data_IF_214891703696
#
_entry.id   IF_214891703696
#
_cell.length_a   1.000
_cell.length_b   1.000
_cell.length_c   1.000
_cell.angle_alpha   90.00
_cell.angle_beta   90.00
_cell.angle_gamma   90.00
#
_symmetry.space_group_name_H-M   'P 1'
#
loop_
_entity.id
_entity.type
_entity.pdbx_description
1 polymer ?
#
# COMPACT_ATOMS: atom_id res chain seq x y z
N UNK A 1 31.91 19.06 -62.68
CA UNK A 1 31.50 17.88 -63.38
C UNK A 1 31.13 17.07 -61.90
N UNK A 2 30.09 15.97 -61.96
CA UNK A 2 29.31 15.25 -61.22
C UNK A 2 30.09 14.32 -61.13
N UNK A 3 30.23 13.81 -59.66
CA UNK A 3 29.38 12.46 -59.65
C UNK A 3 29.07 12.14 -58.05
N UNK A 4 28.12 11.80 -58.02
CA UNK A 4 27.47 11.54 -56.73
C UNK A 4 28.04 10.12 -56.49
N UNK A 5 28.65 9.17 -55.30
CA UNK A 5 28.68 8.09 -55.22
C UNK A 5 27.67 7.52 -54.13
N UNK A 6 27.13 6.97 -54.10
CA UNK A 6 25.68 6.29 -53.22
C UNK A 6 26.30 5.06 -52.93
N UNK A 7 25.96 5.27 -51.53
CA UNK A 7 26.53 4.08 -50.30
C UNK A 7 25.38 3.46 -49.91
N UNK A 8 25.08 2.19 -50.22
CA UNK A 8 24.04 1.37 -49.61
C UNK A 8 23.98 1.25 -48.26
N UNK A 9 23.42 1.16 -47.59
CA UNK A 9 23.79 0.69 -46.12
C UNK A 9 22.23 -0.18 -45.81
N UNK A 10 22.43 -1.57 -45.97
CA UNK A 10 21.40 -2.72 -45.94
C UNK A 10 21.78 -3.20 -44.42
N UNK A 11 20.44 -2.93 -43.53
CA UNK A 11 20.23 -3.71 -42.78
C UNK A 11 21.19 -3.69 -41.19
N UNK A 12 20.56 -3.40 -39.83
CA UNK A 12 20.46 -3.98 -39.02
C UNK A 12 19.29 -3.92 -38.02
N UNK A 13 18.06 -4.85 -37.98
CA UNK A 13 16.82 -5.03 -37.08
C UNK A 13 17.18 -5.57 -36.48
N UNK A 14 17.57 -5.33 -34.86
CA UNK A 14 17.37 -6.73 -34.02
C UNK A 14 17.04 -5.91 -32.64
N UNK A 15 16.22 -4.57 -32.82
CA UNK A 15 15.35 -4.63 -31.42
C UNK A 15 13.76 -4.10 -31.61
N UNK A 16 12.57 -5.05 -31.25
CA UNK A 16 11.53 -4.61 -30.97
C UNK A 16 10.38 -5.43 -30.53
N UNK A 17 11.04 -6.55 -29.63
CA UNK A 17 9.95 -7.43 -29.67
C UNK A 17 8.82 -7.35 -28.69
N UNK A 18 8.44 -6.26 -28.19
CA UNK A 18 7.68 -5.85 -27.10
C UNK A 18 6.31 -4.59 -27.79
N UNK A 19 6.39 -4.34 -28.78
CA UNK A 19 5.57 -4.06 -29.89
C UNK A 19 5.20 -4.63 -30.71
N UNK A 20 4.70 -5.65 -31.44
CA UNK A 20 3.76 -6.29 -32.67
C UNK A 20 3.55 -5.24 -33.86
N UNK A 21 2.25 -4.32 -33.38
CA UNK A 21 2.15 -3.63 -34.00
C UNK A 21 2.69 -2.32 -34.72
N UNK A 22 3.94 -2.25 -34.48
CA UNK A 22 4.62 -1.66 -35.66
C UNK A 22 5.22 -1.83 -36.38
N UNK A 23 4.93 -3.35 -36.60
CA UNK A 23 5.55 -4.05 -38.02
C UNK A 23 4.06 -3.96 -39.03
N UNK A 24 3.31 -3.62 -38.47
CA UNK A 24 2.05 -3.10 -39.11
C UNK A 24 1.68 -2.20 -40.06
N UNK A 25 2.78 -1.38 -39.43
CA UNK A 25 2.64 0.31 -39.78
C UNK A 25 3.67 0.96 -40.49
N UNK A 26 3.68 1.65 -41.24
CA UNK A 26 4.91 2.65 -42.02
C UNK A 26 4.85 3.57 -41.21
N UNK A 27 6.16 4.52 -40.68
CA UNK A 27 6.32 5.86 -40.27
C UNK A 27 6.98 6.38 -41.19
N UNK A 28 6.12 7.22 -41.57
CA UNK A 28 6.81 8.55 -42.67
C UNK A 28 7.80 9.67 -41.75
N UNK A 29 9.00 9.58 -41.94
CA UNK A 29 10.04 10.22 -41.99
C UNK A 29 10.00 11.70 -42.89
N UNK A 30 9.17 12.73 -42.61
CA UNK A 30 9.90 13.92 -43.54
C UNK A 30 9.71 15.11 -42.74
N UNK A 31 10.41 16.23 -42.16
CA UNK A 31 10.79 17.44 -41.77
C UNK A 31 11.04 18.04 -41.27
N UNK A 32 12.52 18.62 -41.42
CA UNK A 32 13.36 19.08 -40.78
C UNK A 32 13.16 20.49 -40.03
N UNK A 33 12.54 19.80 -38.42
CA UNK A 33 12.19 21.41 -37.86
C UNK A 33 13.10 20.86 -36.28
N UNK A 34 13.45 21.80 -35.81
CA UNK A 34 13.79 22.41 -34.71
C UNK A 34 12.79 22.01 -33.53
N UNK A 35 12.43 20.91 -33.52
CA UNK A 35 12.02 20.30 -31.88
C UNK A 35 11.45 18.72 -31.93
N UNK A 36 12.13 18.16 -31.13
CA UNK A 36 12.05 16.24 -30.87
C UNK A 36 11.13 15.86 -30.10
N UNK A 37 9.89 16.85 -29.70
CA UNK A 37 8.88 16.27 -29.08
C UNK A 37 7.51 16.44 -30.32
N UNK A 38 7.17 16.35 -31.25
CA UNK A 38 6.53 15.70 -32.08
C UNK A 38 5.91 14.45 -32.43
N UNK A 39 4.40 14.43 -32.31
CA UNK A 39 3.77 12.90 -32.58
C UNK A 39 4.13 12.53 -33.74
N UNK A 40 4.17 10.62 -34.00
CA UNK A 40 5.27 10.14 -34.83
C UNK A 40 4.05 10.10 -36.54
N UNK A 41 3.97 10.26 -37.37
CA UNK A 41 3.27 10.02 -38.61
C UNK A 41 3.40 8.75 -38.88
N UNK A 42 2.17 8.06 -39.14
CA UNK A 42 2.12 6.60 -39.58
C UNK A 42 1.27 6.40 -40.32
N UNK A 43 1.33 5.17 -41.51
CA UNK A 43 0.47 4.86 -42.25
C UNK A 43 0.16 3.16 -41.79
N UNK A 44 -1.29 3.38 -41.82
CA UNK A 44 -1.78 1.61 -41.52
C UNK A 44 -1.37 0.76 -43.01
N UNK A 45 -0.70 -0.14 -42.72
CA UNK A 45 -0.40 -1.27 -43.86
C UNK A 45 -1.45 -1.79 -44.88
N UNK A 46 -2.64 -1.88 -44.39
CA UNK A 46 -3.82 -2.74 -44.49
C UNK A 46 -4.96 -1.75 -45.23
N UNK A 47 -4.70 -0.61 -44.57
CA UNK A 47 -6.01 0.15 -45.34
C UNK A 47 -5.17 1.53 -45.92
N UNK A 48 -4.06 1.55 -45.67
CA UNK A 48 -3.12 2.78 -46.55
C UNK A 48 -3.12 4.06 -45.73
N UNK A 49 -4.56 4.30 -44.55
CA UNK A 49 -4.62 5.57 -44.08
C UNK A 49 -4.08 6.34 -43.47
N UNK A 50 -3.29 7.46 -43.20
CA UNK A 50 -2.25 8.56 -42.81
C UNK A 50 -2.86 8.79 -41.15
N UNK A 51 -2.19 8.57 -40.53
CA UNK A 51 -2.30 8.84 -38.60
C UNK A 51 -1.52 10.07 -38.18
N UNK A 52 -1.63 10.88 -37.35
CA UNK A 52 -0.82 11.14 -36.46
C UNK A 52 -0.60 10.86 -34.67
N UNK A 53 -0.33 9.48 -34.57
CA UNK A 53 -0.38 9.66 -33.06
C UNK A 53 0.28 8.64 -32.64
N UNK A 54 0.19 8.37 -31.14
CA UNK A 54 0.90 7.34 -30.51
C UNK A 54 0.72 5.77 -30.38
N UNK A 55 1.30 4.90 -29.93
CA UNK A 55 1.00 3.42 -30.09
C UNK A 55 0.43 3.11 -29.56
N UNK A 56 -0.52 3.90 -28.43
CA UNK A 56 -2.25 3.33 -28.09
C UNK A 56 -3.10 3.45 -28.97
N UNK A 57 -2.79 4.44 -29.92
CA UNK A 57 -3.68 4.61 -30.63
C UNK A 57 -3.72 3.75 -32.08
N UNK A 58 -2.39 2.93 -32.78
CA UNK A 58 -2.43 2.23 -33.63
C UNK A 58 -2.90 0.95 -32.63
N UNK A 59 -3.18 0.57 -31.32
CA UNK A 59 -3.46 -0.71 -31.33
C UNK A 59 -5.73 -0.44 -31.07
N UNK A 60 -5.79 0.94 -31.05
CA UNK A 60 -7.35 1.29 -31.40
C UNK A 60 -7.73 1.32 -32.77
N UNK A 61 -6.90 1.32 -33.33
CA UNK A 61 -7.33 1.69 -35.10
C UNK A 61 -7.48 -0.08 -35.07
N UNK A 62 -6.56 -0.55 -34.80
CA UNK A 62 -6.67 -2.11 -34.65
C UNK A 62 -8.28 -2.55 -34.49
N UNK A 63 -8.04 -2.86 -33.12
CA UNK A 63 -8.69 -3.74 -32.09
C UNK A 63 -9.97 -2.65 -31.55
N UNK A 64 -10.25 -1.38 -31.48
CA UNK A 64 -10.69 -0.98 -31.06
C UNK A 64 -10.84 -0.38 -29.42
N UNK A 65 -11.60 0.05 -28.96
CA UNK A 65 -11.51 0.39 -27.56
C UNK A 65 -12.99 -0.88 -27.38
N UNK A 66 -12.81 -0.72 -25.77
CA UNK A 66 -13.85 -1.55 -25.07
C UNK A 66 -15.76 -0.98 -25.23
N UNK A 67 -16.43 -1.60 -24.77
CA UNK A 67 -17.65 -1.21 -25.19
C UNK A 67 -18.46 0.22 -24.15
N UNK A 68 -18.66 1.55 -24.77
CA UNK A 68 -19.00 2.66 -24.40
C UNK A 68 -17.65 3.43 -24.18
N UNK A 69 -16.79 3.18 -24.92
CA UNK A 69 -15.82 4.48 -25.01
C UNK A 69 -15.37 5.13 -26.42
N UNK A 70 -15.79 6.46 -26.69
CA UNK A 70 -15.89 6.91 -27.79
C UNK A 70 -13.92 7.18 -28.34
N UNK A 71 -14.05 6.58 -29.41
CA UNK A 71 -12.73 6.38 -29.87
C UNK A 71 -12.29 7.85 -30.99
N UNK A 72 -11.10 8.17 -30.15
CA UNK A 72 -10.49 9.04 -31.36
C UNK A 72 -10.11 8.91 -32.38
N UNK A 73 -9.52 7.68 -32.70
CA UNK A 73 -8.99 7.19 -34.37
C UNK A 73 -10.17 6.32 -34.65
N UNK A 74 -10.32 6.34 -36.08
CA UNK A 74 -11.11 5.33 -36.86
C UNK A 74 -10.82 3.79 -37.51
N UNK A 75 -11.29 3.15 -37.26
CA UNK A 75 -11.14 1.32 -37.31
C UNK A 75 -10.62 0.93 -38.30
N UNK A 76 -9.79 0.16 -38.81
CA UNK A 76 -9.28 -0.33 -40.03
C UNK A 76 -10.47 -1.17 -40.69
N UNK A 77 -11.05 -0.60 -41.73
CA UNK A 77 -11.84 -0.95 -42.24
C UNK A 77 -11.62 -2.33 -43.18
N UNK A 78 -10.31 -1.86 -43.88
CA UNK A 78 -9.87 -3.46 -44.71
C UNK A 78 -9.86 -4.73 -43.51
N UNK A 79 -9.38 -4.53 -42.14
CA UNK A 79 -8.87 -5.72 -41.40
C UNK A 79 -10.36 -6.35 -40.75
N UNK A 80 -11.20 -4.67 -40.89
CA UNK A 80 -12.82 -5.48 -40.28
C UNK A 80 -13.66 -6.44 -41.38
N UNK A 81 -13.16 -6.19 -42.69
CA UNK A 81 -13.88 -7.19 -43.64
C UNK A 81 -13.10 -8.46 -43.97
N UNK A 82 -11.57 -8.09 -43.87
CA UNK A 82 -10.37 -9.25 -43.61
C UNK A 82 -9.95 -10.42 -42.42
N UNK A 83 -10.93 -11.03 -42.27
CA UNK A 83 -11.22 -11.83 -40.63
C UNK A 83 -10.09 -12.94 -40.44
N UNK A 84 -8.92 -13.48 -41.48
CA UNK A 84 -8.29 -14.24 -41.49
C UNK A 84 -7.13 -13.45 -41.13
N UNK A 85 -6.80 -12.16 -41.71
CA UNK A 85 -5.54 -11.19 -41.60
C UNK A 85 -5.83 -10.21 -40.05
N UNK A 86 -7.26 -9.99 -39.93
CA UNK A 86 -7.31 -9.62 -38.19
C UNK A 86 -7.11 -10.67 -36.85
N UNK A 87 -7.15 -11.92 -37.42
CA UNK A 87 -7.32 -13.00 -36.56
C UNK A 87 -5.21 -13.57 -36.31
N UNK A 88 -4.67 -13.35 -37.67
CA UNK A 88 -3.54 -13.33 -37.31
C UNK A 88 -2.53 -12.56 -36.87
N UNK A 89 -3.12 -10.54 -36.75
CA UNK A 89 -2.16 -9.75 -36.22
C UNK A 89 -2.59 -10.03 -34.84
N UNK A 90 -3.81 -10.34 -34.15
CA UNK A 90 -4.39 -10.37 -33.17
C UNK A 90 -3.30 -11.72 -31.79
N UNK A 91 -3.66 -12.72 -32.78
CA UNK A 91 -2.50 -13.49 -32.39
C UNK A 91 -1.01 -13.62 -32.12
N UNK A 92 -0.66 -12.31 -33.08
CA UNK A 92 0.88 -12.29 -32.58
C UNK A 92 0.69 -11.03 -31.91
N UNK A 93 -0.15 -10.15 -31.25
CA UNK A 93 -0.18 -9.13 -30.03
C UNK A 93 -0.15 -10.10 -28.77
N UNK A 94 -1.34 -11.05 -28.85
CA UNK A 94 -1.41 -11.63 -27.87
C UNK A 94 -0.13 -12.42 -27.27
N UNK A 95 0.53 -13.39 -28.39
CA UNK A 95 1.91 -13.94 -28.12
C UNK A 95 2.77 -13.25 -27.99
N UNK A 96 2.82 -11.71 -27.88
CA UNK A 96 4.12 -10.86 -27.68
C UNK A 96 3.31 -10.53 -25.80
N UNK A 97 2.33 -10.43 -25.71
CA UNK A 97 1.66 -10.23 -24.37
C UNK A 97 1.33 -10.95 -23.71
N UNK A 98 1.33 -11.85 -24.24
CA UNK A 98 1.85 -13.33 -23.32
C UNK A 98 3.41 -13.81 -23.21
N UNK A 99 4.28 -13.35 -23.46
CA UNK A 99 5.41 -13.22 -23.34
C UNK A 99 5.69 -12.21 -22.02
N UNK A 100 4.68 -11.16 -21.88
CA UNK A 100 4.83 -10.29 -20.87
C UNK A 100 3.95 -10.74 -19.46
N UNK A 101 3.19 -11.83 -19.98
CA UNK A 101 2.13 -11.90 -18.63
C UNK A 101 2.50 -13.57 -18.40
N UNK A 102 2.66 -14.11 -17.65
CA UNK A 102 2.82 -15.22 -16.59
C UNK A 102 1.55 -16.23 -17.19
N UNK A 103 1.53 -17.57 -17.65
CA UNK A 103 0.60 -18.59 -17.95
C UNK A 103 -0.11 -18.91 -16.13
N UNK A 104 0.10 -18.68 -15.40
CA UNK A 104 -0.95 -18.83 -14.20
C UNK A 104 -2.11 -18.63 -13.78
N UNK A 105 -2.76 -17.90 -14.82
CA UNK A 105 -4.55 -17.50 -14.71
C UNK A 105 -5.15 -18.40 -15.14
N UNK A 106 -4.57 -20.17 -15.52
CA UNK A 106 -5.72 -20.80 -16.55
C UNK A 106 -5.60 -21.96 -16.02
N UNK A 107 -4.75 -22.87 -14.95
CA UNK A 107 -5.41 -24.08 -14.58
C UNK A 107 -5.07 -24.00 -12.91
N UNK A 108 -6.72 -23.69 -12.25
CA UNK A 108 -6.87 -23.54 -10.87
C UNK A 108 -7.02 -25.27 -10.92
N UNK A 109 -6.04 -26.54 -11.10
CA UNK A 109 -6.23 -27.98 -10.32
C UNK A 109 -4.98 -28.24 -9.55
N UNK A 110 -5.06 -28.29 -8.15
CA UNK A 110 -3.99 -29.09 -7.11
C UNK A 110 -3.55 -30.40 -8.20
N UNK A 111 -2.21 -29.88 -8.30
CA UNK A 111 -1.11 -31.40 -8.01
C UNK A 111 -0.03 -31.03 -7.73
N UNK A 112 0.27 -31.15 -6.83
CA UNK A 112 1.83 -31.65 -6.14
C UNK A 112 2.58 -32.66 -7.27
N UNK A 113 3.57 -32.22 -7.99
CA UNK A 113 4.71 -32.80 -8.86
C UNK A 113 5.59 -31.82 -9.16
N UNK A 114 7.26 -32.36 -8.61
CA UNK A 114 8.05 -31.39 -8.79
C UNK A 114 8.50 -31.73 -10.40
N UNK A 115 8.71 -30.58 -11.13
CA UNK A 115 9.00 -30.09 -12.18
C UNK A 115 9.98 -28.70 -12.11
N UNK A 116 10.81 -28.31 -12.23
CA UNK A 116 11.61 -27.41 -12.68
C UNK A 116 11.72 -27.17 -13.61
N UNK A 117 11.25 -25.88 -14.09
CA UNK A 117 11.22 -25.37 -15.46
C UNK A 117 12.80 -24.63 -15.39
N UNK A 118 13.59 -25.24 -15.84
CA UNK A 118 14.50 -24.32 -16.45
C UNK A 118 14.95 -23.48 -17.45
N UNK A 119 14.77 -22.02 -16.75
CA UNK A 119 14.37 -21.14 -17.21
C UNK A 119 16.03 -20.49 -17.42
N UNK A 120 16.47 -20.20 -19.00
CA UNK A 120 17.86 -19.89 -18.97
C UNK A 120 18.04 -18.21 -18.66
N UNK A 121 18.26 -17.93 -16.99
CA UNK A 121 18.33 -16.81 -16.69
C UNK A 121 19.90 -16.18 -17.15
N UNK A 122 20.08 -14.89 -17.05
CA UNK A 122 21.56 -14.28 -17.63
C UNK A 122 22.15 -14.62 -16.50
N UNK A 123 23.51 -14.78 -16.39
CA UNK A 123 24.12 -14.85 -15.41
C UNK A 123 24.42 -13.55 -14.80
N UNK A 124 24.48 -12.81 -14.98
CA UNK A 124 24.57 -11.27 -14.45
C UNK A 124 23.39 -10.70 -13.55
N UNK A 125 22.17 -11.39 -13.86
CA UNK A 125 21.33 -11.14 -13.24
C UNK A 125 21.14 -12.07 -11.63
N UNK A 126 21.50 -12.97 -11.62
CA UNK A 126 21.26 -13.77 -10.75
C UNK A 126 23.27 -13.35 -9.63
N UNK A 127 23.74 -12.98 -10.40
CA UNK A 127 25.11 -12.34 -9.34
C UNK A 127 24.80 -11.61 -8.41
N UNK A 128 23.52 -10.74 -9.48
CA UNK A 128 23.47 -9.56 -8.49
C UNK A 128 21.71 -9.38 -7.59
N UNK A 129 21.02 -10.84 -6.93
CA UNK A 129 20.04 -11.35 -6.91
C UNK A 129 18.78 -10.31 -7.33
N UNK A 130 18.82 -9.50 -8.33
CA UNK A 130 17.98 -8.55 -8.64
C UNK A 130 17.05 -9.04 -8.66
N UNK A 131 16.44 -10.58 -9.43
CA UNK A 131 15.29 -11.04 -9.96
C UNK A 131 14.34 -11.39 -8.27
N UNK A 132 15.61 -11.67 -7.77
CA UNK A 132 15.12 -12.40 -6.08
C UNK A 132 14.49 -11.19 -5.53
N UNK A 133 15.15 -10.26 -5.35
CA UNK A 133 14.56 -9.33 -4.64
C UNK A 133 13.00 -8.43 -5.31
N UNK A 134 13.50 -7.89 -6.55
CA UNK A 134 11.84 -7.84 -7.22
C UNK A 134 10.68 -9.13 -7.25
N UNK A 135 11.14 -10.44 -7.09
CA UNK A 135 9.60 -11.09 -6.64
C UNK A 135 9.60 -11.21 -5.09
N UNK A 136 10.38 -10.84 -4.44
CA UNK A 136 10.33 -11.05 -2.75
C UNK A 136 8.98 -9.37 -2.55
N UNK A 137 9.91 -8.28 -3.02
CA UNK A 137 8.98 -7.25 -3.22
C UNK A 137 7.82 -6.93 -3.50
N UNK A 138 7.04 -8.06 -4.94
CA UNK A 138 5.92 -8.28 -5.24
C UNK A 138 5.12 -9.24 -4.64
N UNK A 139 5.58 -9.64 -3.66
CA UNK A 139 5.00 -10.81 -2.85
C UNK A 139 4.71 -9.69 -1.56
N UNK A 140 5.13 -8.97 -1.15
CA UNK A 140 5.10 -8.30 0.32
C UNK A 140 4.02 -6.98 -0.29
N UNK A 141 4.39 -6.16 -1.48
CA UNK A 141 3.00 -5.79 -1.87
C UNK A 141 1.82 -6.62 -2.12
N UNK A 142 1.61 -7.61 -2.58
CA UNK A 142 0.00 -8.46 -3.16
C UNK A 142 -0.15 -8.70 -1.84
N UNK A 143 0.52 -8.89 -0.63
CA UNK A 143 -0.38 -9.27 0.46
C UNK A 143 -1.06 -7.62 1.21
N UNK A 144 -0.11 -6.94 0.90
CA UNK A 144 -0.24 -5.85 2.02
C UNK A 144 -1.87 -5.07 0.96
N UNK A 145 -1.50 -5.06 -0.53
CA UNK A 145 -3.28 -4.98 -1.39
C UNK A 145 -4.02 -5.74 -0.94
N UNK A 146 -3.94 -7.18 -0.58
CA UNK A 146 -5.18 -8.04 -0.67
C UNK A 146 -5.23 -7.88 0.52
N UNK A 147 -4.59 -7.05 1.57
CA UNK A 147 -5.58 -7.30 2.96
C UNK A 147 -5.64 -5.45 3.48
N UNK A 148 -5.93 -4.66 2.61
CA UNK A 148 -5.95 -3.48 2.87
C UNK A 148 -5.53 -2.56 3.58
N UNK A 149 -3.77 -3.50 4.07
CA UNK A 149 -2.89 -2.37 4.47
C UNK A 149 -2.21 -1.18 4.00
N UNK A 150 -2.07 0.01 3.94
CA UNK A 150 -1.50 1.15 3.81
C UNK A 150 0.38 1.25 3.25
N UNK A 151 0.90 1.51 2.27
CA UNK A 151 2.20 1.54 2.07
C UNK A 151 2.78 2.10 3.22
N UNK A 152 2.02 3.06 4.38
CA UNK A 152 2.89 3.63 5.18
C UNK A 152 3.73 2.59 6.06
N UNK A 153 3.20 1.10 6.20
CA UNK A 153 3.77 0.03 7.10
C UNK A 153 5.40 -0.19 6.51
N UNK A 154 5.54 0.48 5.18
CA UNK A 154 6.57 0.25 4.87
C UNK A 154 8.00 1.39 5.21
N UNK A 155 7.12 1.71 5.92
CA UNK A 155 8.49 3.02 6.71
C UNK A 155 8.53 2.96 8.71
N UNK A 156 7.72 2.06 9.07
CA UNK A 156 7.82 1.73 9.97
C UNK A 156 8.89 0.59 10.31
N UNK A 157 9.76 0.73 11.29
CA UNK A 157 10.85 0.28 11.68
C UNK A 157 10.49 -1.05 11.98
N UNK A 158 9.58 -1.83 13.47
CA UNK A 158 9.11 -2.95 13.37
C UNK A 158 8.17 -3.51 12.06
N UNK A 159 8.17 -3.24 10.89
CA UNK A 159 7.99 -3.94 9.64
C UNK A 159 9.00 -4.50 9.34
N UNK A 160 10.35 -3.73 9.11
CA UNK A 160 11.67 -4.02 8.97
C UNK A 160 11.95 -5.00 9.76
N UNK A 161 11.96 -4.54 11.04
CA UNK A 161 12.11 -5.57 12.18
C UNK A 161 11.83 -7.10 12.41
N UNK A 162 10.89 -7.45 11.60
CA UNK A 162 9.63 -8.49 11.93
C UNK A 162 10.38 -8.93 10.31
N UNK A 163 10.69 -8.39 8.92
CA UNK A 163 11.69 -8.94 7.81
C UNK A 163 12.33 -9.62 8.31
N UNK A 164 13.33 -8.85 9.16
CA UNK A 164 14.94 -9.70 9.50
C UNK A 164 14.48 -10.89 10.46
N UNK A 165 13.57 -10.97 11.24
CA UNK A 165 13.18 -11.62 12.07
C UNK A 165 12.95 -13.32 11.39
N UNK A 166 12.28 -12.87 10.31
CA UNK A 166 11.56 -13.85 9.66
C UNK A 166 12.68 -14.37 8.58
N UNK A 167 13.77 -13.57 8.16
CA UNK A 167 14.28 -14.47 7.46
C UNK A 167 15.80 -15.05 8.24
N UNK A 168 16.05 -14.50 9.46
CA UNK A 168 16.60 -15.56 10.66
C UNK A 168 16.10 -16.58 11.55
N UNK A 169 14.70 -16.74 11.35
CA UNK A 169 13.94 -17.99 11.78
C UNK A 169 14.45 -19.46 10.92
N UNK A 170 14.46 -20.07 11.77
CA UNK A 170 14.80 -21.69 11.56
C UNK A 170 13.93 -22.04 10.17
N UNK A 171 14.83 -23.38 9.34
CA UNK A 171 13.73 -23.80 8.34
C UNK A 171 12.94 -24.52 8.60
N UNK A 172 11.74 -24.07 7.89
CA UNK A 172 10.75 -24.95 8.35
C UNK A 172 9.64 -23.96 9.25
N UNK A 173 10.00 -22.60 9.87
CA UNK A 173 8.91 -21.78 10.40
C UNK A 173 8.02 -21.26 9.38
N UNK A 174 6.75 -21.42 10.53
CA UNK A 174 6.18 -21.31 10.20
C UNK A 174 5.42 -19.98 10.92
N UNK A 175 4.35 -19.09 10.01
CA UNK A 175 3.38 -17.95 10.93
C UNK A 175 2.57 -18.62 11.90
N UNK A 176 2.64 -17.03 13.15
CA UNK A 176 1.90 -17.57 13.85
C UNK A 176 -0.39 -17.92 13.34
N UNK A 177 -0.58 -18.58 13.82
CA UNK A 177 -2.13 -19.32 13.50
C UNK A 177 -2.87 -17.57 14.22
N UNK A 178 -4.00 -17.34 13.76
CA UNK A 178 -4.96 -16.24 13.79
C UNK A 178 -5.51 -16.39 15.39
N UNK A 179 -5.46 -17.75 16.03
CA UNK A 179 -5.59 -17.86 17.42
C UNK A 179 -4.75 -17.33 18.21
N UNK A 180 -3.51 -17.92 17.87
CA UNK A 180 -2.67 -17.63 18.64
C UNK A 180 -2.63 -16.05 18.62
N UNK A 181 -2.11 -15.51 17.30
CA UNK A 181 -1.78 -13.93 17.09
C UNK A 181 -2.58 -13.25 18.38
N UNK A 182 -3.78 -13.43 17.62
CA UNK A 182 -4.96 -12.67 19.03
C UNK A 182 -5.17 -12.72 20.22
N UNK A 183 -4.55 -13.83 20.87
CA UNK A 183 -4.56 -13.80 22.39
C UNK A 183 -3.00 -14.17 22.63
N UNK A 184 -2.19 -15.19 22.76
CA UNK A 184 -1.06 -15.21 23.54
C UNK A 184 -0.37 -14.03 23.31
N UNK A 185 0.16 -14.18 21.67
CA UNK A 185 1.26 -12.94 21.25
C UNK A 185 0.59 -11.51 21.42
N UNK A 186 -0.23 -10.92 21.62
CA UNK A 186 -1.14 -9.46 21.94
C UNK A 186 -0.57 -9.90 23.03
N UNK A 187 -1.10 -10.28 24.21
CA UNK A 187 -0.75 -10.07 25.98
C UNK A 187 0.54 -10.12 25.81
N UNK A 188 1.91 -11.12 25.41
CA UNK A 188 2.97 -10.65 25.38
C UNK A 188 3.74 -9.77 24.95
N UNK A 189 3.15 -8.92 23.81
CA UNK A 189 3.83 -7.58 23.20
C UNK A 189 3.13 -6.26 24.10
N UNK A 190 1.48 -6.71 24.83
CA UNK A 190 1.22 -5.87 25.91
C UNK A 190 2.24 -5.89 27.01
N UNK A 191 2.56 -7.07 27.71
CA UNK A 191 3.79 -7.12 28.89
C UNK A 191 4.79 -6.52 28.44
N UNK A 192 5.55 -6.19 27.19
CA UNK A 192 6.58 -5.92 26.48
C UNK A 192 6.46 -4.74 26.58
N UNK A 193 5.89 -4.04 26.20
CA UNK A 193 5.22 -2.93 26.32
C UNK A 193 5.15 -1.86 27.65
N UNK A 194 4.44 -2.38 28.71
CA UNK A 194 4.28 -2.49 29.66
C UNK A 194 6.13 -2.32 30.63
N UNK A 195 6.95 -2.87 30.07
CA UNK A 195 8.14 -3.14 30.74
C UNK A 195 9.13 -1.88 30.35
N UNK A 196 9.04 -2.12 28.52
CA UNK A 196 9.36 -0.66 28.17
C UNK A 196 9.04 0.47 28.47
N UNK A 197 8.20 0.85 28.87
CA UNK A 197 7.13 1.99 29.44
C UNK A 197 7.46 2.04 31.23
N UNK A 198 7.77 1.54 31.80
CA UNK A 198 8.36 1.11 33.55
C UNK A 198 9.49 2.31 33.91
N UNK A 199 10.00 2.85 32.73
CA UNK A 199 10.88 4.14 33.23
C UNK A 199 10.32 5.80 32.75
N UNK A 200 8.89 5.52 32.58
CA UNK A 200 8.04 6.47 32.66
C UNK A 200 6.99 6.68 33.92
N UNK A 201 6.66 4.90 34.10
CA UNK A 201 5.76 4.95 35.13
C UNK A 201 6.57 5.10 36.49
N UNK A 202 7.86 4.82 36.48
CA UNK A 202 8.63 5.48 37.18
C UNK A 202 8.48 6.58 38.03
N UNK A 203 8.77 7.86 37.18
CA UNK A 203 8.75 9.18 37.00
C UNK A 203 7.23 9.58 37.86
N UNK A 204 6.38 9.48 37.97
CA UNK A 204 4.86 9.34 38.65
C UNK A 204 5.27 9.47 39.90
N UNK A 205 6.41 8.96 40.74
CA UNK A 205 6.26 8.76 42.08
C UNK A 205 7.23 10.24 42.35
N UNK A 206 7.98 10.73 41.41
CA UNK A 206 8.92 11.94 42.03
C UNK A 206 8.92 13.19 41.56
N UNK A 207 7.67 13.18 40.40
CA UNK A 207 7.66 14.07 39.62
C UNK A 207 6.05 14.35 39.46
N UNK A 208 5.37 13.38 39.70
CA UNK A 208 3.92 13.57 39.41
C UNK A 208 3.37 13.29 38.22
N UNK A 209 2.55 13.04 37.64
CA UNK A 209 1.78 12.84 36.42
C UNK A 209 0.62 13.70 36.18
N UNK A 210 0.43 14.65 35.39
CA UNK A 210 -1.07 15.00 34.43
C UNK A 210 -1.87 14.16 34.04
N UNK A 211 -3.25 13.98 34.55
CA UNK A 211 -4.01 13.34 34.06
C UNK A 211 -4.63 13.79 32.44
N UNK A 212 -4.82 13.41 31.50
CA UNK A 212 -5.83 14.26 30.37
C UNK A 212 -6.25 13.63 29.67
N UNK A 213 -7.55 13.56 29.55
CA UNK A 213 -8.62 13.23 29.49
C UNK A 213 -9.31 13.88 28.25
N UNK A 214 -9.63 13.21 26.61
CA UNK A 214 -10.01 13.81 25.58
C UNK A 214 -11.36 12.66 25.46
N UNK A 215 -12.41 13.45 24.37
CA UNK A 215 -13.93 12.87 24.30
C UNK A 215 -13.86 13.11 23.13
N UNK A 216 -14.05 11.97 22.29
CA UNK A 216 -14.19 12.37 20.61
C UNK A 216 -15.73 10.98 20.61
N UNK A 217 -16.49 11.47 19.64
CA UNK A 217 -17.22 10.71 18.71
C UNK A 217 -16.75 10.07 17.63
N UNK A 218 -16.89 9.05 16.96
CA UNK A 218 -16.75 8.70 15.75
C UNK A 218 -17.53 8.77 14.65
N UNK A 219 -17.03 8.27 13.55
CA UNK A 219 -18.18 8.83 12.43
C UNK A 219 -19.74 7.87 12.34
N UNK A 220 -19.32 6.72 13.21
CA UNK A 220 -20.62 6.04 13.44
C UNK A 220 -21.28 6.53 14.78
N UNK A 221 -21.14 7.56 15.42
CA UNK A 221 -21.70 8.46 16.76
C UNK A 221 -21.64 7.59 17.63
N UNK A 222 -20.59 6.72 17.87
CA UNK A 222 -19.90 5.76 18.98
C UNK A 222 -18.81 6.53 19.78
N UNK A 223 -19.42 7.23 21.13
CA UNK A 223 -18.22 7.93 21.91
C UNK A 223 -17.37 7.12 22.28
N UNK A 224 -16.38 8.04 22.75
CA UNK A 224 -14.69 7.53 23.11
C UNK A 224 -14.24 8.27 23.83
N UNK A 225 -14.12 7.43 25.26
CA UNK A 225 -13.08 8.47 25.93
C UNK A 225 -11.93 7.87 26.32
N UNK A 226 -10.56 8.89 26.17
CA UNK A 226 -9.76 8.07 26.41
C UNK A 226 -9.08 9.05 27.70
N UNK A 227 -7.76 8.39 28.20
CA UNK A 227 -7.13 8.99 29.22
C UNK A 227 -5.42 8.74 29.02
N UNK A 228 -4.60 9.71 28.96
CA UNK A 228 -3.26 9.80 29.00
C UNK A 228 -2.93 10.42 29.88
N UNK A 229 -1.82 9.96 30.97
CA UNK A 229 -0.60 10.57 31.54
C UNK A 229 0.44 11.47 30.84
N UNK A 230 0.50 12.53 31.34
CA UNK A 230 1.84 13.28 30.74
C UNK A 230 2.44 14.12 31.92
N UNK A 231 4.14 13.90 32.00
CA UNK A 231 4.87 14.74 32.03
C UNK A 231 5.92 15.11 31.43
N UNK A 232 7.21 15.80 32.08
CA UNK A 232 8.59 16.47 31.56
C UNK A 232 9.35 15.06 31.21
N UNK A 233 9.22 13.48 31.52
CA UNK A 233 9.55 12.41 30.78
C UNK A 233 9.04 11.95 29.98
N UNK A 234 7.44 12.41 29.44
CA UNK A 234 6.98 11.61 28.43
C UNK A 234 5.16 11.85 28.68
N UNK A 235 4.47 11.22 28.08
CA UNK A 235 3.47 10.53 28.02
C UNK A 235 2.77 9.22 27.01
N UNK A 236 1.69 8.58 28.57
CA UNK A 236 1.61 7.06 28.66
C UNK A 236 -0.03 7.34 27.85
N UNK A 237 -0.74 6.14 27.41
CA UNK A 237 -1.65 5.69 27.31
C UNK A 237 -1.93 4.76 28.16
N UNK A 238 -3.07 5.35 28.82
CA UNK A 238 -3.53 4.47 29.95
C UNK A 238 -4.63 3.37 29.51
N UNK A 239 -5.93 4.27 29.26
CA UNK A 239 -6.65 3.45 28.12
C UNK A 239 -7.61 4.19 27.67
N UNK A 240 -9.01 3.76 26.82
CA UNK A 240 -10.27 4.12 26.53
C UNK A 240 -11.26 3.35 26.47
N UNK A 241 -12.06 3.93 27.04
CA UNK A 241 -13.86 3.49 27.09
C UNK A 241 -14.50 3.83 25.53
N UNK A 242 -15.27 2.76 25.48
CA UNK A 242 -16.44 2.99 24.47
C UNK A 242 -17.71 3.50 25.44
N UNK A 243 -17.88 4.60 25.31
CA UNK A 243 -19.61 4.94 25.94
C UNK A 243 -20.10 4.49 25.01
N UNK A 244 -20.85 4.30 23.83
CA UNK A 244 -21.85 3.58 23.45
C UNK A 244 -23.13 2.68 23.81
N UNK A 245 -24.06 3.33 23.90
CA UNK A 245 -25.18 3.38 24.87
C UNK A 245 -25.16 3.69 26.47
N UNK A 246 -24.15 4.19 27.03
CA UNK A 246 -24.11 4.95 28.35
C UNK A 246 -24.16 6.53 27.93
N UNK A 247 -24.64 7.19 29.03
CA UNK A 247 -24.55 8.61 29.07
C UNK A 247 -23.62 9.15 29.72
N UNK A 248 -22.72 10.44 28.65
CA UNK A 248 -21.72 11.05 29.45
C UNK A 248 -22.08 11.88 30.53
N UNK A 249 -22.92 11.64 31.24
CA UNK A 249 -23.15 12.12 32.65
C UNK A 249 -21.80 12.24 33.13
N UNK A 250 -22.38 13.80 34.13
CA UNK A 250 -21.08 14.22 35.28
C UNK A 250 -20.67 12.91 36.27
N UNK A 251 -21.34 12.02 36.37
CA UNK A 251 -21.05 10.76 37.66
C UNK A 251 -20.28 10.27 36.33
N UNK A 252 -20.58 9.28 35.31
CA UNK A 252 -20.02 8.00 34.70
C UNK A 252 -18.49 8.75 34.66
N UNK A 253 -18.45 9.79 34.24
CA UNK A 253 -16.99 10.51 33.62
C UNK A 253 -16.64 10.78 34.97
N UNK A 254 -16.55 11.10 35.67
CA UNK A 254 -15.79 10.89 37.25
C UNK A 254 -15.50 9.05 37.82
N UNK A 255 -16.12 8.68 37.53
CA UNK A 255 -15.62 6.93 37.83
C UNK A 255 -15.29 6.77 36.89
N UNK A 256 -15.29 6.88 35.19
CA UNK A 256 -14.34 7.03 34.84
C UNK A 256 -12.82 7.70 34.75
N UNK A 257 -12.97 8.57 35.33
CA UNK A 257 -11.87 9.21 35.86
C UNK A 257 -10.73 8.43 36.70
N UNK A 258 -11.59 8.38 38.18
CA UNK A 258 -11.49 7.64 38.89
C UNK A 258 -10.89 6.50 38.71
N UNK A 259 -10.83 5.83 38.27
CA UNK A 259 -10.12 4.57 37.44
C UNK A 259 -8.96 4.73 36.75
N UNK A 260 -8.72 6.11 36.17
CA UNK A 260 -7.29 6.37 35.93
C UNK A 260 -6.32 6.93 37.27
N UNK A 261 -7.25 7.61 38.33
CA UNK A 261 -6.76 7.99 39.86
C UNK A 261 -5.73 6.99 40.11
N UNK A 262 -6.99 6.49 40.27
CA UNK A 262 -6.24 4.48 41.33
C UNK A 262 -5.22 3.76 40.47
N UNK A 263 -5.14 3.89 38.96
CA UNK A 263 -4.11 3.23 38.11
C UNK A 263 -2.63 3.62 38.51
N UNK A 264 -2.84 5.39 38.53
CA UNK A 264 -1.44 6.34 38.64
C UNK A 264 -0.90 6.15 40.09
N UNK A 265 -1.76 6.03 41.29
CA UNK A 265 -1.91 6.62 42.34
C UNK A 265 -2.22 7.98 42.96
N UNK A 266 -3.44 8.18 43.56
CA UNK A 266 -3.83 9.17 43.98
C UNK A 266 -2.43 10.61 44.12
N UNK A 267 -1.66 10.10 45.10
CA UNK A 267 -0.60 10.68 45.54
C UNK A 267 0.48 11.46 44.54
N UNK A 268 0.24 10.49 43.27
CA UNK A 268 1.38 10.77 42.15
C UNK A 268 0.83 11.41 40.85
N UNK A 269 -0.98 12.09 41.39
CA UNK A 269 -1.97 12.92 40.22
C UNK A 269 -1.09 14.23 40.54
N UNK A 270 -1.02 14.97 39.28
CA UNK A 270 -0.75 16.64 39.69
C UNK A 270 -1.68 17.17 39.71
N UNK A 271 -2.84 16.96 38.96
CA UNK A 271 -3.69 17.75 38.15
C UNK A 271 -4.51 16.44 37.48
N UNK A 272 -5.64 17.01 36.73
CA UNK A 272 -6.90 15.98 35.57
C UNK A 272 -7.16 17.76 34.68
N UNK A 273 -6.97 17.13 33.37
CA UNK A 273 -7.42 18.07 32.23
C UNK A 273 -8.04 17.47 31.46
N UNK A 274 -9.66 17.84 31.35
CA UNK A 274 -10.47 17.64 30.28
C UNK A 274 -11.44 18.60 29.69
N UNK A 275 -11.82 18.21 28.42
CA UNK A 275 -12.47 19.00 27.60
C UNK A 275 -12.87 19.73 28.57
N UNK A 276 -13.42 21.23 28.03
CA UNK A 276 -13.93 22.05 28.61
C UNK A 276 -15.82 21.96 28.65
N UNK A 277 -16.57 20.62 28.35
CA UNK A 277 -18.28 20.56 28.57
C UNK A 277 -18.31 20.58 29.98
N UNK A 278 -19.48 21.05 29.50
CA UNK A 278 -20.14 20.86 31.03
C UNK A 278 -20.36 20.07 31.98
N UNK A 279 -20.28 18.63 31.46
CA UNK A 279 -20.45 16.85 32.41
C UNK A 279 -19.19 17.19 32.54
N UNK A 280 -17.66 17.55 31.84
CA UNK A 280 -16.85 17.37 32.27
C UNK A 280 -16.38 18.42 33.66
N UNK A 281 -16.60 19.82 33.18
CA UNK A 281 -16.62 20.56 34.72
C UNK A 281 -17.29 20.22 35.50
N UNK A 282 -18.65 19.17 35.40
CA UNK A 282 -19.05 18.73 36.67
C UNK A 282 -18.74 17.88 37.00
N UNK A 283 -17.94 16.70 36.56
CA UNK A 283 -17.18 15.72 36.99
C UNK A 283 -15.99 15.99 37.49
N UNK A 284 -15.27 17.12 37.23
CA UNK A 284 -13.73 17.80 38.37
C UNK A 284 -14.85 18.36 39.09
N UNK A 285 -15.50 18.81 39.58
CA UNK A 285 -15.71 19.20 40.84
C UNK A 285 -16.02 17.89 41.47
N UNK A 286 -17.03 17.13 41.29
CA UNK A 286 -17.26 15.74 41.88
C UNK A 286 -16.14 14.87 42.63
N UNK A 287 -15.15 14.96 41.33
CA UNK A 287 -13.85 13.96 41.83
C UNK A 287 -12.85 15.38 43.03
N UNK A 288 -13.14 16.28 42.84
CA UNK A 288 -12.52 17.18 44.10
C UNK A 288 -13.13 17.01 45.62
N UNK A 289 -14.14 16.67 45.50
CA UNK A 289 -14.90 16.44 46.85
C UNK A 289 -14.64 15.51 47.41
N UNK A 290 -14.23 14.22 46.40
CA UNK A 290 -13.74 12.94 46.96
C UNK A 290 -12.51 12.48 47.49
N UNK A 291 -11.52 13.36 46.79
CA UNK A 291 -10.22 13.20 46.79
C UNK A 291 -9.58 14.37 48.37
N UNK A 292 -10.77 15.51 48.13
CA UNK A 292 -10.07 16.73 49.33
C UNK A 292 -9.90 15.95 50.54
N UNK A 293 -10.58 15.33 50.88
CA UNK A 293 -10.61 14.57 52.48
C UNK A 293 -9.10 14.17 52.47
N UNK A 294 -8.60 13.49 51.66
CA UNK A 294 -7.08 12.49 51.54
C UNK A 294 -6.22 13.35 51.77
N UNK A 295 -5.88 14.64 51.06
CA UNK A 295 -4.89 15.63 50.98
C UNK A 295 -4.22 16.54 51.98
N UNK A 296 -5.09 16.25 53.33
CA UNK A 296 -4.74 17.36 54.66
C UNK A 296 -4.08 16.20 55.53
N UNK A 297 -2.96 15.68 54.72
CA UNK A 297 -2.01 14.75 55.80
C UNK A 297 -0.35 15.12 55.51
#
# INVERSE_FOLDING_TARGET
MNTSTTINLSASSSANNCKPLLDEVTFTTNGTGKNPRGTKRWICNHCKKSYNSSYSRIHQHFFGLGVGKKSEVARCQTLLTNRAEFQRIRKKVEEAENVGISLSLSKSTLNNSHSRPTATTCPIAKSFGTVEQHQVDILIVRALCANGIPFNVLRNPNFLAMLKGVNQAPKGYKPPSFDRARTTLVDECQRQLEKELTPVKDTWTTQRTSIVSDGWTNVKRQPLINVVTSNSCGSMFIYAKDFTGQEKTRTNIAEFLLESIEEVGPSNVLQIVTENAANCKAAGKEIEKILLPHFHG
#
